data_IF_118516189486
#
_entry.id   IF_118516189486
#
_cell.length_a   1.000
_cell.length_b   1.000
_cell.length_c   1.000
_cell.angle_alpha   90.00
_cell.angle_beta   90.00
_cell.angle_gamma   90.00
#
_symmetry.space_group_name_H-M   'P 1'
#
loop_
_entity.id
_entity.type
_entity.pdbx_description
1 polymer ?
#
# COMPACT_ATOMS: atom_id res chain seq x y z
N UNK A 1 -15.63 -7.49 -24.11
CA UNK A 1 -14.63 -6.41 -23.39
C UNK A 1 -13.77 -8.20 -22.43
N UNK A 2 -12.10 -7.81 -22.99
CA UNK A 2 -11.40 -8.86 -22.45
C UNK A 2 -10.94 -8.24 -20.95
N UNK A 3 -10.84 -9.14 -19.90
CA UNK A 3 -10.85 -8.87 -18.84
C UNK A 3 -9.27 -8.20 -18.65
N UNK A 4 -8.85 -6.88 -17.77
CA UNK A 4 -7.69 -6.15 -17.97
C UNK A 4 -6.80 -7.33 -17.01
N UNK A 5 -5.32 -7.13 -17.41
CA UNK A 5 -4.28 -7.47 -16.93
C UNK A 5 -4.81 -7.94 -15.08
N UNK A 6 -4.92 -6.16 -14.82
CA UNK A 6 -4.99 -6.83 -13.03
C UNK A 6 -6.24 -7.58 -12.68
N UNK A 7 -6.99 -7.57 -13.49
CA UNK A 7 -8.25 -8.61 -13.01
C UNK A 7 -7.92 -9.98 -13.08
N UNK A 8 -7.16 -10.47 -14.15
CA UNK A 8 -5.93 -11.67 -13.59
C UNK A 8 -5.06 -11.93 -12.89
N UNK A 9 -4.49 -10.99 -12.17
CA UNK A 9 -3.38 -10.96 -11.03
C UNK A 9 -4.84 -11.52 -9.79
N UNK A 10 -5.64 -10.46 -9.97
CA UNK A 10 -6.01 -10.66 -8.50
C UNK A 10 -7.10 -12.40 -8.38
N UNK A 11 -7.48 -12.97 -9.80
CA UNK A 11 -7.88 -14.37 -9.75
C UNK A 11 -6.18 -15.19 -9.11
N UNK A 12 -5.40 -14.63 -8.97
CA UNK A 12 -4.25 -15.73 -8.89
C UNK A 12 -3.54 -15.25 -7.29
N UNK A 13 -4.38 -14.54 -6.77
CA UNK A 13 -3.81 -14.06 -5.12
C UNK A 13 -3.84 -14.89 -4.19
N UNK A 14 -5.33 -15.62 -4.59
CA UNK A 14 -6.00 -16.40 -3.35
C UNK A 14 -6.54 -15.55 -2.63
N UNK A 15 -6.99 -14.21 -2.21
CA UNK A 15 -7.23 -13.26 -1.28
C UNK A 15 -8.25 -14.30 -0.96
N UNK A 16 -8.91 -14.76 -1.44
CA UNK A 16 -10.20 -15.94 -0.53
C UNK A 16 -9.91 -16.77 0.58
N UNK A 17 -8.40 -16.78 0.43
CA UNK A 17 -8.03 -17.72 1.56
C UNK A 17 -7.85 -16.86 3.27
N UNK A 18 -7.98 -15.62 3.12
CA UNK A 18 -7.86 -14.90 4.50
C UNK A 18 -9.64 -13.92 4.48
N UNK A 19 -10.44 -14.81 3.32
CA UNK A 19 -11.82 -14.51 4.17
C UNK A 19 -12.71 -15.37 4.82
N UNK A 20 -13.74 -14.99 5.64
CA UNK A 20 -14.35 -15.72 6.76
C UNK A 20 -15.22 -16.69 5.63
N UNK A 21 -14.82 -17.71 5.45
CA UNK A 21 -15.26 -19.06 4.40
C UNK A 21 -14.95 -20.29 5.24
N UNK A 22 -16.38 -21.55 5.31
CA UNK A 22 -15.66 -22.75 5.23
C UNK A 22 -14.13 -23.09 5.28
N UNK A 23 -13.56 -23.74 6.05
CA UNK A 23 -11.83 -24.01 5.80
C UNK A 23 -12.17 -25.29 4.77
N UNK A 24 -12.80 -26.12 4.59
CA UNK A 24 -12.74 -26.98 3.16
C UNK A 24 -12.79 -26.75 1.96
N UNK A 25 -13.58 -25.13 1.86
CA UNK A 25 -13.99 -24.29 0.62
C UNK A 25 -12.53 -23.74 0.46
N UNK A 26 -11.70 -22.91 1.51
CA UNK A 26 -10.18 -22.55 1.58
C UNK A 26 -9.12 -24.00 0.72
N UNK A 27 -9.22 -24.80 1.64
CA UNK A 27 -8.73 -25.79 1.05
C UNK A 27 -8.48 -26.31 0.03
N UNK A 28 -9.86 -26.49 -0.33
CA UNK A 28 -10.28 -27.16 -1.77
C UNK A 28 -9.53 -26.15 -3.23
N UNK A 29 -9.92 -24.48 -2.83
CA UNK A 29 -9.45 -23.57 -3.82
C UNK A 29 -8.01 -23.97 -3.74
N UNK A 30 -7.09 -23.59 -2.62
CA UNK A 30 -5.59 -23.62 -2.78
C UNK A 30 -5.59 -24.98 -3.97
N UNK A 31 -5.51 -26.53 -3.22
CA UNK A 31 -5.97 -27.50 -4.00
C UNK A 31 -6.18 -27.34 -5.78
N UNK A 32 -7.00 -26.87 -5.58
CA UNK A 32 -7.37 -26.31 -7.42
C UNK A 32 -6.48 -25.63 -8.26
N UNK A 33 -6.38 -24.72 -7.69
CA UNK A 33 -5.52 -24.07 -7.75
C UNK A 33 -3.60 -24.22 -8.73
N UNK A 34 -3.28 -25.13 -7.63
CA UNK A 34 -1.89 -25.73 -7.67
C UNK A 34 -2.38 -26.69 -8.86
N UNK A 35 -3.18 -27.42 -8.74
CA UNK A 35 -3.50 -28.86 -10.09
C UNK A 35 -3.91 -27.93 -11.28
N UNK A 36 -4.47 -26.80 -11.51
CA UNK A 36 -4.60 -25.83 -12.91
C UNK A 36 -3.90 -25.18 -13.22
N UNK A 37 -2.98 -24.69 -12.65
CA UNK A 37 -1.82 -23.84 -12.59
C UNK A 37 -0.47 -24.59 -13.12
N UNK A 38 -0.27 -24.72 -14.50
CA UNK A 38 0.63 -25.53 -14.91
C UNK A 38 2.36 -23.98 -14.21
N UNK A 39 3.38 -25.15 -14.69
CA UNK A 39 4.58 -24.28 -13.92
C UNK A 39 4.25 -23.32 -14.87
N UNK A 40 5.06 -21.65 -14.78
CA UNK A 40 5.50 -20.24 -15.47
C UNK A 40 4.39 -20.11 -16.39
N UNK A 41 3.25 -20.85 -16.10
CA UNK A 41 1.96 -20.31 -16.56
C UNK A 41 1.68 -18.52 -16.67
N UNK A 42 1.18 -18.22 -17.72
CA UNK A 42 0.91 -16.63 -17.30
C UNK A 42 -0.29 -16.03 -17.41
N UNK A 43 -1.14 -14.80 -16.35
CA UNK A 43 -0.30 -14.32 -15.18
C UNK A 43 0.25 -14.72 -14.32
N UNK A 44 -0.56 -16.13 -13.87
CA UNK A 44 -0.41 -16.79 -12.47
C UNK A 44 1.39 -16.66 -11.97
N UNK A 45 1.74 -17.32 -12.91
CA UNK A 45 3.77 -17.20 -12.28
C UNK A 45 4.16 -16.14 -12.47
N UNK A 46 3.74 -15.12 -12.56
CA UNK A 46 4.22 -13.30 -12.37
C UNK A 46 4.73 -12.99 -11.08
N UNK A 47 5.61 -12.74 -11.00
CA UNK A 47 5.71 -12.65 -9.35
C UNK A 47 5.15 -11.73 -8.71
N UNK A 48 4.84 -10.87 -9.06
CA UNK A 48 3.66 -9.81 -8.13
C UNK A 48 2.32 -11.05 -7.92
N UNK A 49 2.05 -11.54 -8.00
CA UNK A 49 0.94 -12.80 -8.11
C UNK A 49 1.89 -13.82 -7.64
N UNK A 50 2.60 -14.22 -7.78
CA UNK A 50 3.02 -15.55 -7.12
C UNK A 50 2.99 -14.79 -5.66
N UNK A 51 3.90 -14.21 -5.39
CA UNK A 51 4.17 -13.09 -3.57
C UNK A 51 3.45 -13.20 -2.93
N UNK A 52 1.87 -12.48 -3.99
CA UNK A 52 1.06 -12.38 -2.82
C UNK A 52 0.44 -14.31 -2.00
N UNK A 53 0.13 -14.77 -3.53
CA UNK A 53 -0.48 -16.10 -3.45
C UNK A 53 0.60 -17.06 -2.39
N UNK A 54 1.79 -17.13 -2.09
CA UNK A 54 2.36 -17.62 -1.48
C UNK A 54 2.30 -17.18 0.46
N UNK A 55 2.51 -15.93 0.43
CA UNK A 55 2.16 -15.43 1.79
C UNK A 55 0.92 -15.40 2.29
N UNK A 56 -0.49 -15.53 1.27
CA UNK A 56 -1.71 -16.37 1.92
C UNK A 56 -1.94 -17.29 1.77
N UNK A 57 -1.57 -18.30 1.36
CA UNK A 57 -1.44 -19.97 0.91
C UNK A 57 -0.94 -20.29 2.21
N UNK A 58 0.94 -19.39 2.43
CA UNK A 58 1.30 -20.05 3.65
C UNK A 58 0.55 -19.62 5.13
N UNK A 59 0.13 -18.38 5.47
CA UNK A 59 -0.91 -18.23 6.36
C UNK A 59 -2.03 -18.71 6.49
N UNK A 60 -2.84 -19.31 5.71
CA UNK A 60 -4.18 -20.02 5.64
C UNK A 60 -2.92 -21.70 6.36
N UNK A 61 -2.08 -21.92 5.67
CA UNK A 61 -1.67 -23.41 6.18
C UNK A 61 -1.10 -23.36 7.60
N UNK A 62 -0.59 -21.98 8.20
CA UNK A 62 -0.46 -22.53 9.79
C UNK A 62 -1.10 -22.83 10.56
N UNK A 63 -2.57 -22.77 10.22
CA UNK A 63 -2.99 -23.38 11.38
C UNK A 63 -4.43 -24.74 10.89
N UNK A 64 -3.20 -25.41 10.05
CA UNK A 64 -3.46 -26.61 9.17
C UNK A 64 -2.69 -28.02 10.15
N UNK A 65 -3.30 -29.21 9.30
CA UNK A 65 -2.93 -30.20 10.16
C UNK A 65 -1.71 -30.46 8.99
N UNK A 66 -0.38 -31.59 9.53
CA UNK A 66 0.37 -31.92 8.55
C UNK A 66 0.35 -32.44 7.15
N UNK A 67 -1.00 -32.85 7.50
CA UNK A 67 -1.20 -33.98 5.67
C UNK A 67 -1.72 -32.54 5.00
N UNK A 68 -2.30 -31.75 5.36
CA UNK A 68 -2.85 -30.57 4.23
C UNK A 68 -1.24 -29.80 3.56
N UNK A 69 -0.59 -29.21 5.20
CA UNK A 69 0.66 -28.75 4.82
C UNK A 69 1.51 -29.69 3.60
N UNK A 70 1.99 -30.97 3.39
CA UNK A 70 2.32 -32.23 3.18
C UNK A 70 1.82 -32.16 1.17
N UNK A 71 0.59 -32.17 1.16
CA UNK A 71 0.06 -31.87 -0.39
C UNK A 71 0.54 -30.44 -0.82
N UNK A 72 0.72 -29.55 -0.10
CA UNK A 72 0.65 -28.00 -0.41
C UNK A 72 2.65 -27.82 -0.59
N UNK A 73 2.98 -28.21 0.55
CA UNK A 73 4.63 -27.15 0.46
C UNK A 73 5.90 -27.75 -0.55
N UNK A 74 5.41 -28.86 -1.43
CA UNK A 74 6.43 -28.77 -2.49
C UNK A 74 6.04 -27.59 -3.85
N UNK A 75 4.67 -27.45 -4.10
CA UNK A 75 3.90 -26.56 -4.61
C UNK A 75 4.86 -25.50 -4.44
N UNK A 76 4.72 -24.69 -3.36
CA UNK A 76 4.36 -23.47 -2.74
C UNK A 76 6.29 -23.19 -2.65
N UNK A 77 7.12 -24.03 -2.26
CA UNK A 77 8.27 -24.59 -2.38
C UNK A 77 8.88 -24.03 -3.89
N UNK A 78 7.85 -24.67 -4.63
CA UNK A 78 8.36 -24.33 -6.37
C UNK A 78 8.14 -23.09 -6.56
N UNK A 79 7.37 -22.13 -6.15
CA UNK A 79 6.79 -20.78 -6.46
C UNK A 79 8.05 -20.35 -5.56
N UNK A 80 8.57 -20.37 -4.59
CA UNK A 80 9.27 -19.43 -3.64
C UNK A 80 10.90 -19.63 -4.27
N UNK A 81 11.41 -20.76 -5.18
CA UNK A 81 12.38 -21.14 -5.69
C UNK A 81 11.94 -20.25 -7.19
N UNK A 82 10.98 -19.82 -8.33
CA UNK A 82 11.00 -19.58 -9.28
C UNK A 82 10.69 -18.07 -8.86
N UNK A 83 10.28 -17.59 -7.48
CA UNK A 83 10.42 -16.21 -7.45
C UNK A 83 11.44 -15.68 -7.21
N UNK A 84 12.85 -16.60 -6.58
CA UNK A 84 13.72 -16.07 -6.71
C UNK A 84 14.59 -15.69 -7.51
N UNK A 85 14.18 -16.52 -8.04
CA UNK A 85 15.50 -16.56 -9.57
C UNK A 85 14.28 -15.26 -10.84
N UNK A 86 13.39 -14.72 -10.15
CA UNK A 86 12.47 -13.57 -10.89
C UNK A 86 12.12 -12.45 -10.12
N UNK A 87 12.87 -12.04 -9.18
CA UNK A 87 12.94 -10.80 -8.23
C UNK A 87 12.72 -9.30 -9.18
N UNK A 88 11.54 -8.72 -8.78
CA UNK A 88 11.23 -7.58 -9.67
C UNK A 88 12.12 -6.27 -9.12
N UNK A 89 13.36 -5.96 -9.45
CA UNK A 89 14.46 -5.31 -9.22
C UNK A 89 14.09 -4.09 -9.70
N UNK A 90 13.72 -4.30 -11.06
CA UNK A 90 13.30 -3.13 -12.41
C UNK A 90 12.35 -2.85 -11.91
N UNK A 91 11.29 -3.02 -11.91
CA UNK A 91 10.13 -2.49 -11.13
C UNK A 91 10.34 -1.84 -9.40
N UNK A 92 10.93 -2.20 -8.77
CA UNK A 92 11.15 -1.56 -6.89
C UNK A 92 10.04 -1.55 -6.65
N UNK A 93 9.78 -0.98 -5.73
CA UNK A 93 8.65 -0.29 -5.25
C UNK A 93 7.99 -1.76 -4.27
N UNK A 94 6.47 -1.50 -4.42
CA UNK A 94 6.09 -2.39 -3.53
C UNK A 94 6.00 -3.73 -3.91
N UNK A 95 6.43 -3.72 -5.64
CA UNK A 95 6.57 -5.10 -6.42
C UNK A 95 7.49 -6.02 -5.26
N UNK A 96 9.00 -5.46 -5.12
CA UNK A 96 10.38 -5.89 -4.53
C UNK A 96 9.98 -6.00 -3.35
N UNK A 97 8.83 -5.11 -2.82
CA UNK A 97 8.55 -5.38 -1.25
C UNK A 97 8.04 -6.71 -0.97
N UNK A 98 6.38 -7.20 -1.66
CA UNK A 98 6.11 -8.12 -1.89
C UNK A 98 6.80 -9.47 -2.25
N UNK A 99 7.54 -9.34 -2.98
CA UNK A 99 8.63 -10.36 -3.38
C UNK A 99 9.42 -10.64 -2.48
N UNK A 100 10.22 -9.78 -1.37
CA UNK A 100 10.75 -9.75 -0.46
C UNK A 100 10.35 -10.48 0.72
N UNK A 101 9.22 -10.49 1.29
CA UNK A 101 7.62 -10.50 1.99
C UNK A 101 7.70 -12.14 1.97
N UNK A 102 7.08 -12.25 0.38
CA UNK A 102 7.06 -13.74 0.07
C UNK A 102 8.09 -14.65 0.42
N UNK A 103 9.50 -14.73 -0.22
CA UNK A 103 10.30 -15.42 0.71
C UNK A 103 10.94 -15.63 1.86
N UNK A 104 10.63 -14.12 2.96
CA UNK A 104 11.01 -14.12 4.34
C UNK A 104 9.66 -14.94 4.94
N UNK A 105 8.67 -15.19 4.21
CA UNK A 105 7.79 -16.41 4.81
C UNK A 105 8.04 -17.59 4.48
N UNK A 106 8.40 -17.89 3.17
CA UNK A 106 8.45 -19.24 2.76
C UNK A 106 9.83 -19.73 3.57
N UNK A 107 11.12 -18.91 3.35
CA UNK A 107 11.78 -19.26 4.86
C UNK A 107 11.83 -19.53 5.78
N UNK A 108 10.33 -19.25 6.32
CA UNK A 108 9.86 -19.51 7.73
C UNK A 108 9.13 -20.89 7.98
N UNK A 109 7.86 -20.65 6.96
CA UNK A 109 7.25 -21.98 7.05
C UNK A 109 7.63 -22.86 6.82
N UNK A 110 8.88 -23.28 5.72
CA UNK A 110 9.40 -24.40 4.94
C UNK A 110 10.28 -24.64 5.80
N UNK A 111 11.08 -26.05 5.07
CA UNK A 111 12.27 -26.71 5.47
C UNK A 111 13.22 -26.80 4.71
N UNK A 112 14.18 -26.63 5.14
CA UNK A 112 15.58 -27.36 4.15
C UNK A 112 16.63 -26.26 3.94
N UNK A 113 17.60 -26.59 3.05
CA UNK A 113 18.56 -25.43 2.74
C UNK A 113 18.28 -24.27 2.03
N UNK A 114 16.89 -24.50 0.87
CA UNK A 114 16.92 -23.59 0.33
C UNK A 114 15.44 -22.40 0.65
N UNK A 115 14.90 -23.00 1.67
CA UNK A 115 14.36 -22.00 2.64
C UNK A 115 14.99 -21.30 3.53
N UNK A 116 16.37 -21.55 4.13
CA UNK A 116 17.59 -21.04 5.09
C UNK A 116 17.64 -19.99 3.87
N UNK A 117 18.16 -19.76 2.59
CA UNK A 117 18.59 -18.60 1.67
C UNK A 117 17.52 -18.02 1.42
N UNK A 118 16.33 -18.30 1.28
CA UNK A 118 15.07 -17.45 0.99
C UNK A 118 15.04 -16.34 2.12
N UNK A 119 15.05 -16.83 2.99
CA UNK A 119 14.78 -16.34 4.78
C UNK A 119 15.59 -15.55 4.41
N UNK A 120 17.08 -15.35 4.30
CA UNK A 120 18.13 -14.43 3.98
C UNK A 120 18.22 -13.18 3.25
N UNK A 121 17.51 -14.06 1.52
CA UNK A 121 17.37 -13.01 1.12
C UNK A 121 16.42 -11.97 1.21
N UNK A 122 15.27 -12.68 1.87
CA UNK A 122 13.98 -11.97 1.74
C UNK A 122 13.94 -11.11 2.94
N UNK A 123 14.41 -11.63 3.79
CA UNK A 123 14.85 -10.75 5.27
C UNK A 123 15.72 -9.34 4.89
N UNK A 124 16.86 -9.54 3.78
CA UNK A 124 17.86 -8.85 3.49
C UNK A 124 16.94 -7.53 2.76
N UNK A 125 16.03 -7.95 1.14
CA UNK A 125 14.65 -7.44 1.42
C UNK A 125 14.00 -6.22 1.71
N UNK A 126 13.56 -6.74 2.71
CA UNK A 126 12.47 -6.48 3.70
C UNK A 126 13.03 -5.22 4.25
N UNK A 127 14.12 -5.69 5.11
CA UNK A 127 15.38 -4.47 5.71
C UNK A 127 15.40 -3.42 4.68
N UNK A 128 15.89 -3.54 3.65
CA UNK A 128 15.82 -2.67 2.62
C UNK A 128 15.21 -1.56 2.41
N UNK A 129 13.74 -2.37 1.43
CA UNK A 129 12.70 -1.69 1.50
C UNK A 129 12.03 -0.90 2.48
N UNK A 130 11.71 -1.14 3.85
CA UNK A 130 11.99 -0.88 4.50
C UNK A 130 12.29 0.49 4.89
N UNK A 131 13.33 0.75 4.76
CA UNK A 131 14.52 1.77 4.44
C UNK A 131 13.92 2.76 3.35
N UNK A 132 13.79 2.25 2.43
CA UNK A 132 13.75 3.38 1.24
C UNK A 132 12.15 3.75 0.55
N UNK A 133 11.26 3.16 2.01
CA UNK A 133 9.68 2.80 1.41
C UNK A 133 9.15 3.67 2.22
N UNK A 134 9.62 4.03 3.83
CA UNK A 134 8.79 4.43 4.91
C UNK A 134 9.46 5.75 4.98
N UNK A 135 8.68 6.96 5.19
CA UNK A 135 9.45 8.54 5.11
C UNK A 135 8.92 8.25 6.93
N UNK A 136 9.64 9.43 7.85
CA UNK A 136 10.22 9.79 8.43
C UNK A 136 9.21 9.65 9.80
N UNK A 137 7.24 10.14 9.30
CA UNK A 137 6.57 9.74 10.00
C UNK A 137 5.75 8.71 10.02
N UNK A 138 6.32 7.36 9.15
CA UNK A 138 5.64 6.23 9.03
C UNK A 138 5.13 5.93 7.54
N UNK A 139 4.78 6.92 6.92
CA UNK A 139 4.05 6.87 6.03
C UNK A 139 4.46 5.99 4.81
N UNK A 140 4.22 5.59 3.60
CA UNK A 140 4.62 5.02 2.68
C UNK A 140 5.05 6.21 1.01
N UNK A 141 5.90 5.79 1.04
CA UNK A 141 6.46 7.03 0.12
C UNK A 141 5.69 7.22 -0.90
N UNK A 142 5.12 6.01 -1.69
CA UNK A 142 4.26 6.47 -2.66
C UNK A 142 3.15 7.39 -2.74
N UNK A 143 3.03 7.85 -1.22
CA UNK A 143 2.18 9.11 -0.56
C UNK A 143 0.57 8.35 -1.10
N UNK A 144 0.39 7.47 -1.27
CA UNK A 144 -0.81 6.85 -1.98
C UNK A 144 -1.62 6.36 -0.23
N UNK A 145 -2.69 6.59 -0.14
CA UNK A 145 -3.61 6.02 1.26
C UNK A 145 -3.82 4.68 1.14
N UNK A 146 -3.63 4.31 -0.11
CA UNK A 146 -4.40 2.65 -0.18
C UNK A 146 -3.18 1.73 -0.22
N UNK A 147 -2.05 1.96 -1.08
CA UNK A 147 -0.86 1.39 -0.94
C UNK A 147 -0.33 1.50 0.31
N UNK A 148 -0.19 3.00 1.21
CA UNK A 148 -0.30 2.60 2.51
C UNK A 148 -0.61 2.01 3.61
N UNK A 149 -2.32 1.42 2.92
CA UNK A 149 -3.13 0.43 4.16
C UNK A 149 -2.27 -1.05 4.11
N UNK A 150 -2.48 -1.37 2.49
CA UNK A 150 -1.79 -2.99 1.89
C UNK A 150 -0.36 -2.92 2.88
N UNK A 151 0.63 -1.81 3.10
CA UNK A 151 1.92 -2.24 3.60
C UNK A 151 1.52 -2.02 4.96
N UNK A 152 0.70 -2.08 5.81
CA UNK A 152 0.25 -1.67 7.10
C UNK A 152 -0.24 -3.09 7.56
N UNK A 153 -0.97 -3.72 6.50
CA UNK A 153 -1.95 -5.04 6.70
C UNK A 153 -0.24 -6.02 6.31
N UNK A 154 0.25 -5.93 5.54
CA UNK A 154 1.95 -6.66 5.27
C UNK A 154 2.45 -6.80 6.41
N UNK A 155 2.87 -5.98 7.38
CA UNK A 155 3.44 -5.53 8.46
C UNK A 155 2.98 -6.33 9.43
N UNK A 156 1.31 -6.13 9.42
CA UNK A 156 0.85 -6.70 11.09
C UNK A 156 1.09 -8.46 10.59
N UNK A 157 0.74 -8.69 9.44
CA UNK A 157 1.00 -10.52 9.13
C UNK A 157 2.30 -10.62 9.16
N UNK A 158 3.24 -10.06 9.05
CA UNK A 158 5.11 -10.40 8.98
C UNK A 158 5.05 -10.43 10.26
N UNK A 159 4.47 -9.59 11.56
CA UNK A 159 4.84 -9.51 12.25
C UNK A 159 4.25 -10.65 13.64
N UNK A 160 3.14 -11.30 13.38
CA UNK A 160 2.18 -12.45 13.62
C UNK A 160 3.25 -13.21 13.21
N UNK A 161 3.90 -13.83 11.96
CA UNK A 161 4.59 -14.42 12.13
C UNK A 161 5.51 -14.54 12.60
N UNK A 162 6.55 -13.50 12.90
CA UNK A 162 7.76 -12.97 13.67
C UNK A 162 7.46 -13.95 14.83
N UNK A 163 6.16 -13.22 15.65
CA UNK A 163 5.84 -13.91 17.01
C UNK A 163 5.56 -15.28 17.19
N UNK A 164 4.98 -16.17 16.23
CA UNK A 164 4.20 -17.24 15.88
C UNK A 164 5.73 -18.07 16.36
N UNK A 165 6.63 -17.56 15.42
CA UNK A 165 7.91 -18.06 15.51
C UNK A 165 9.01 -18.03 16.58
N UNK A 166 8.95 -17.11 17.71
CA UNK A 166 9.35 -16.50 19.17
C UNK A 166 10.76 -15.90 18.47
N UNK A 167 10.30 -15.19 16.85
CA UNK A 167 11.78 -14.17 16.83
C UNK A 167 11.75 -12.89 16.77
N UNK A 168 10.59 -12.59 17.68
CA UNK A 168 10.10 -10.83 18.03
C UNK A 168 11.57 -10.08 18.69
N UNK A 169 12.17 -10.74 19.62
CA UNK A 169 13.24 -10.71 20.24
C UNK A 169 14.73 -10.09 19.11
N UNK A 170 14.69 -10.45 17.99
CA UNK A 170 15.30 -10.52 17.11
C UNK A 170 15.64 -8.92 16.81
N UNK A 171 17.11 -8.65 16.21
CA UNK A 171 17.21 -7.75 15.75
C UNK A 171 16.22 -7.19 14.14
N UNK A 172 16.43 -8.01 13.38
CA UNK A 172 15.37 -7.96 12.38
C UNK A 172 13.96 -7.60 12.47
N UNK A 173 13.40 -8.83 13.51
CA UNK A 173 12.04 -8.66 14.32
C UNK A 173 11.81 -7.10 14.54
N UNK A 174 12.53 -6.63 15.52
CA UNK A 174 12.68 -5.13 16.10
C UNK A 174 12.44 -4.20 15.55
N UNK A 175 13.08 -3.97 14.18
CA UNK A 175 12.97 -3.38 12.76
C UNK A 175 11.97 -3.07 12.30
N UNK A 176 11.17 -4.62 12.16
CA UNK A 176 9.58 -5.15 11.32
C UNK A 176 9.00 -4.41 11.83
N UNK A 177 8.82 -4.11 13.96
CA UNK A 177 7.88 -4.11 14.91
C UNK A 177 7.81 -2.56 14.97
N UNK A 178 9.07 -1.92 15.05
CA UNK A 178 8.88 -0.30 14.88
C UNK A 178 8.54 0.02 13.20
N UNK A 179 8.57 -0.63 12.40
CA UNK A 179 8.17 -0.02 11.37
C UNK A 179 6.84 -0.57 11.36
N UNK A 180 5.64 -1.13 11.85
CA UNK A 180 5.03 -1.56 11.90
C UNK A 180 4.12 -0.87 12.85
N UNK A 181 4.68 -0.33 13.39
CA UNK A 181 4.43 0.65 14.95
C UNK A 181 4.05 2.05 14.57
N UNK A 182 4.52 2.68 13.42
CA UNK A 182 5.09 4.15 12.79
C UNK A 182 4.39 4.10 11.50
N UNK A 183 3.98 2.88 11.27
CA UNK A 183 3.32 3.08 9.99
C UNK A 183 2.07 2.89 10.00
N UNK A 184 1.44 1.99 11.49
CA UNK A 184 0.09 2.21 11.89
C UNK A 184 -0.20 3.32 12.55
N UNK A 185 0.96 3.92 13.37
CA UNK A 185 0.40 5.35 13.46
C UNK A 185 0.09 6.57 12.83
N UNK A 186 1.03 6.55 11.68
CA UNK A 186 0.46 7.28 10.68
C UNK A 186 -0.81 7.24 9.98
N UNK A 187 -1.02 5.80 9.64
CA UNK A 187 -2.37 5.41 9.08
C UNK A 187 -3.40 6.01 9.58
N UNK A 188 -3.58 5.71 11.08
CA UNK A 188 -4.71 6.23 11.62
C UNK A 188 -4.57 7.68 11.95
N UNK A 189 -3.66 8.57 11.46
CA UNK A 189 -3.40 9.77 11.22
C UNK A 189 -4.29 10.21 10.29
N UNK A 190 -3.94 9.78 8.95
CA UNK A 190 -5.06 9.85 7.71
C UNK A 190 -6.01 9.73 7.62
N UNK A 191 -6.66 8.89 8.30
CA UNK A 191 -8.23 8.82 8.24
C UNK A 191 -9.48 9.47 8.34
N UNK A 192 -10.32 9.49 7.58
CA UNK A 192 -11.60 10.29 7.89
C UNK A 192 -12.23 10.03 9.27
N UNK A 193 -13.13 10.56 9.22
CA UNK A 193 -13.70 10.76 10.71
C UNK A 193 -14.92 9.32 10.88
N UNK A 194 -15.39 8.84 9.42
CA UNK A 194 -15.76 7.65 9.40
C UNK A 194 -14.67 6.34 9.42
N UNK A 195 -13.88 6.23 9.75
CA UNK A 195 -12.69 5.37 9.68
C UNK A 195 -11.96 4.75 8.32
N UNK A 196 -12.81 5.86 7.60
CA UNK A 196 -11.59 4.71 5.91
C UNK A 196 -10.55 6.14 5.43
N UNK A 197 -9.82 5.72 4.21
CA UNK A 197 -9.10 6.15 3.78
C UNK A 197 -9.49 7.57 2.82
N UNK A 198 -8.69 8.49 2.84
CA UNK A 198 -8.74 9.76 1.68
C UNK A 198 -8.42 8.92 0.55
N UNK A 199 -9.29 9.47 -0.72
CA UNK A 199 -8.52 8.78 -2.18
C UNK A 199 -7.70 9.41 -3.00
N UNK A 200 -6.89 9.81 -1.92
CA UNK A 200 -5.88 10.80 -2.86
C UNK A 200 -4.87 9.73 -4.07
N UNK A 201 -4.32 10.43 -5.12
CA UNK A 201 -3.80 9.43 -5.61
C UNK A 201 -4.44 8.12 -6.41
N UNK A 202 -3.66 6.78 -6.96
CA UNK A 202 -4.21 5.36 -6.78
C UNK A 202 -4.77 5.14 -5.58
N UNK A 203 -5.76 5.85 -4.99
CA UNK A 203 -6.57 5.37 -3.33
C UNK A 203 -7.67 4.05 -4.22
N UNK A 204 -8.28 3.09 -3.55
CA UNK A 204 -9.60 2.94 -3.46
C UNK A 204 -10.02 1.83 -2.49
N UNK A 205 -11.30 2.10 -2.29
CA UNK A 205 -11.78 1.29 -1.33
C UNK A 205 -11.72 -0.22 -1.62
N UNK A 206 -11.55 -1.32 -0.71
CA UNK A 206 -11.29 -2.40 -1.29
C UNK A 206 -9.99 -2.81 -1.56
N UNK A 207 -8.61 -1.97 -2.06
CA UNK A 207 -7.73 -2.00 -2.66
C UNK A 207 -7.26 -2.79 -1.30
N UNK A 208 -6.95 -2.65 -0.07
CA UNK A 208 -6.94 -3.16 1.01
C UNK A 208 -7.83 -3.70 1.68
N UNK A 209 -7.92 -4.58 2.96
CA UNK A 209 -8.52 -4.67 3.75
C UNK A 209 -9.25 -4.03 5.32
N UNK A 210 -10.77 -3.81 5.32
CA UNK A 210 -11.65 -2.33 5.94
C UNK A 210 -10.63 -1.95 7.06
N UNK A 211 -10.29 -0.61 6.99
CA UNK A 211 -8.89 -0.08 7.53
C UNK A 211 -9.21 -0.42 9.27
N UNK A 212 -10.62 -0.62 9.71
CA UNK A 212 -11.12 -0.87 11.08
C UNK A 212 -10.25 -2.38 11.29
N UNK A 213 -10.52 -3.31 10.48
CA UNK A 213 -9.92 -4.02 10.93
C UNK A 213 -8.25 -4.21 10.85
N UNK A 214 -7.70 -3.76 9.93
CA UNK A 214 -6.32 -3.61 10.06
C UNK A 214 -5.97 -2.92 11.40
N UNK A 215 -6.37 -2.08 11.94
CA UNK A 215 -6.00 -1.39 12.64
C UNK A 215 -6.29 -2.21 14.31
N UNK A 216 -7.64 -3.02 14.23
CA UNK A 216 -7.72 -3.74 15.18
C UNK A 216 -6.47 -5.04 15.52
N UNK A 217 -6.32 -5.40 14.55
CA UNK A 217 -5.19 -6.31 13.90
C UNK A 217 -3.88 -5.81 14.91
N UNK A 218 -3.36 -4.67 14.34
CA UNK A 218 -2.22 -3.97 14.71
C UNK A 218 -2.12 -3.49 16.41
N UNK A 219 -3.30 -2.76 16.83
CA UNK A 219 -3.82 -2.94 18.30
C UNK A 219 -3.49 -4.31 19.64
N UNK A 220 -4.08 -5.82 18.86
CA UNK A 220 -3.66 -6.21 19.40
C UNK A 220 -2.39 -6.89 19.44
N UNK A 221 -1.49 -7.28 18.45
CA UNK A 221 0.14 -6.89 18.72
C UNK A 221 0.69 -6.30 20.06
N UNK A 222 0.21 -4.90 20.14
CA UNK A 222 0.49 -4.34 21.15
C UNK A 222 -0.46 -4.36 22.36
N UNK A 223 -1.34 -5.61 22.61
CA UNK A 223 -1.73 -5.65 24.11
C UNK A 223 -2.91 -4.82 24.07
N UNK A 224 -3.62 -4.78 22.94
CA UNK A 224 -5.29 -4.32 22.51
C UNK A 224 -4.55 -2.47 23.18
N UNK A 225 -3.64 -1.81 23.40
CA UNK A 225 -3.16 -0.02 23.27
C UNK A 225 -3.63 0.13 22.01
N UNK A 226 -4.52 1.44 22.51
CA UNK A 226 -4.73 2.44 21.53
C UNK A 226 -3.73 3.33 20.43
N UNK A 227 -3.75 2.65 19.16
CA UNK A 227 -3.15 3.42 18.45
C UNK A 227 -3.16 5.08 18.19
N UNK A 228 -1.90 5.29 18.64
CA UNK A 228 -1.59 6.96 18.66
C UNK A 228 -1.88 7.62 17.45
N UNK A 229 -2.40 8.55 16.91
CA UNK A 229 -2.94 9.46 15.81
C UNK A 229 -2.57 10.27 16.16
N UNK A 230 -1.23 11.13 15.10
CA UNK A 230 -0.34 12.57 14.77
C UNK A 230 -1.63 12.97 15.01
N UNK A 231 -1.71 14.44 15.48
CA UNK A 231 -3.37 14.97 15.20
C UNK A 231 -2.83 15.83 13.65
N UNK A 232 -1.75 16.11 13.40
CA UNK A 232 -1.58 17.23 12.66
C UNK A 232 -1.15 15.99 10.42
N UNK A 233 -1.29 14.78 11.09
CA UNK A 233 -1.74 13.56 9.94
C UNK A 233 -0.28 12.91 9.54
N UNK A 234 0.41 12.85 8.62
CA UNK A 234 1.23 12.50 8.15
C UNK A 234 1.98 13.43 7.27
N UNK A 235 2.80 14.34 7.68
CA UNK A 235 3.58 15.81 6.92
C UNK A 235 4.73 15.26 6.80
N UNK A 236 5.47 14.48 6.55
CA UNK A 236 6.56 14.13 6.31
C UNK A 236 5.98 13.67 4.46
N UNK A 237 5.26 12.98 4.37
CA UNK A 237 4.06 12.59 3.50
C UNK A 237 3.17 13.95 2.48
N UNK A 238 3.52 14.76 3.49
CA UNK A 238 2.46 16.04 2.90
C UNK A 238 1.45 15.95 3.02
N UNK A 239 0.80 15.07 3.78
CA UNK A 239 -0.82 14.85 4.02
C UNK A 239 -1.35 15.80 5.54
N UNK A 240 -1.53 16.52 5.50
CA UNK A 240 -2.27 17.46 6.41
C UNK A 240 -3.57 17.07 7.02
N UNK A 241 -2.98 16.88 8.68
CA UNK A 241 -4.76 17.03 9.01
C UNK A 241 -4.90 18.17 9.88
N UNK A 242 -6.53 18.88 9.23
CA UNK A 242 -6.90 20.00 10.09
C UNK A 242 -8.27 19.51 10.62
N UNK A 243 -8.47 19.41 11.80
CA UNK A 243 -9.42 19.20 12.72
C UNK A 243 -9.62 20.69 13.38
N UNK A 244 -11.11 20.66 13.11
CA UNK A 244 -12.15 21.35 13.98
C UNK A 244 -13.00 21.21 15.00
N UNK A 245 -13.97 21.53 15.30
CA UNK A 245 -15.48 20.95 16.43
C UNK A 245 -15.71 19.81 15.81
N UNK A 246 -16.12 19.91 14.62
CA UNK A 246 -16.97 19.20 13.76
C UNK A 246 -16.38 18.86 12.40
N UNK A 247 -15.42 19.34 11.70
CA UNK A 247 -14.80 19.04 10.55
C UNK A 247 -13.80 18.64 10.87
N UNK A 248 -13.02 17.89 9.67
CA UNK A 248 -11.96 17.13 9.33
C UNK A 248 -11.33 17.52 7.83
N UNK A 249 -10.45 18.33 7.81
CA UNK A 249 -9.75 18.63 6.15
C UNK A 249 -8.42 17.72 6.49
N UNK A 250 -8.38 16.91 4.87
CA UNK A 250 -6.89 16.49 4.55
C UNK A 250 -7.12 17.00 3.68
N UNK A 251 -5.89 17.21 3.74
CA UNK A 251 -4.95 18.17 2.45
C UNK A 251 -3.56 17.98 2.22
N UNK A 252 -4.13 17.52 0.61
CA UNK A 252 -2.10 17.07 0.05
C UNK A 252 -1.62 18.28 -0.02
N UNK A 253 -0.36 18.24 0.41
CA UNK A 253 0.51 19.21 0.12
C UNK A 253 2.22 18.98 0.09
N UNK A 254 1.87 17.32 -0.16
CA UNK A 254 3.06 16.60 -0.69
C UNK A 254 3.63 16.59 -2.12
N UNK A 255 4.83 16.13 -2.50
CA UNK A 255 5.24 15.93 -3.44
C UNK A 255 4.86 15.06 -4.27
N UNK A 256 4.57 14.89 -5.59
CA UNK A 256 3.76 14.29 -6.74
C UNK A 256 4.78 12.15 -6.45
N UNK A 257 3.79 11.47 -5.69
CA UNK A 257 4.97 10.12 -5.50
C UNK A 257 6.05 10.12 -5.11
N UNK A 258 6.30 8.99 -5.07
CA UNK A 258 7.93 8.98 -5.04
C UNK A 258 8.78 9.23 -6.46
N UNK A 259 9.83 10.09 -6.40
CA UNK A 259 10.46 10.12 -7.39
C UNK A 259 10.88 9.20 -8.47
N UNK A 260 11.74 8.12 -8.01
CA UNK A 260 11.74 6.78 -9.13
C UNK A 260 10.80 6.16 -9.47
N UNK A 261 9.62 6.08 -9.03
CA UNK A 261 8.59 5.60 -9.52
C UNK A 261 7.18 6.27 -9.16
N UNK A 262 6.80 7.32 -9.51
CA UNK A 262 5.40 8.23 -9.28
C UNK A 262 4.19 7.58 -10.12
N UNK A 263 4.20 6.01 -10.63
CA UNK A 263 3.00 5.12 -11.40
C UNK A 263 1.75 5.27 -10.58
N UNK A 264 1.88 5.87 -9.22
CA UNK A 264 0.50 5.39 -8.53
C UNK A 264 -0.07 7.37 -8.45
N UNK A 265 1.07 7.86 -8.95
CA UNK A 265 0.91 9.54 -8.67
C UNK A 265 -0.61 9.95 -9.70
N UNK A 266 -1.32 11.12 -9.17
CA UNK A 266 -1.79 11.81 -9.87
C UNK A 266 -1.89 13.92 -9.70
N UNK A 267 -2.39 14.23 -10.49
CA UNK A 267 -1.62 15.63 -10.27
C UNK A 267 -2.80 16.11 -9.62
N UNK A 268 -2.65 16.09 -8.44
CA UNK A 268 -3.45 16.05 -7.18
C UNK A 268 -3.10 17.44 -5.85
N UNK A 269 -2.16 17.79 -6.70
CA UNK A 269 -1.11 18.65 -5.26
C UNK A 269 -2.20 19.77 -4.97
N UNK A 270 -1.93 19.94 -3.68
CA UNK A 270 -2.61 21.24 -3.18
C UNK A 270 -4.56 20.61 -2.97
N UNK A 271 -4.66 19.40 -3.12
CA UNK A 271 -6.34 18.52 -3.42
C UNK A 271 -6.36 18.57 -1.69
N UNK A 272 -7.71 18.58 -1.47
CA UNK A 272 -8.28 18.37 -0.42
C UNK A 272 -9.47 17.19 -0.10
N UNK A 273 -9.65 16.38 0.82
CA UNK A 273 -10.81 16.13 0.95
C UNK A 273 -11.63 16.30 2.93
N UNK A 274 -13.17 17.01 2.54
CA UNK A 274 -13.76 17.30 3.81
C UNK A 274 -14.51 16.31 4.26
N UNK A 275 -14.20 16.45 5.66
CA UNK A 275 -15.63 15.53 6.08
C UNK A 275 -16.38 16.77 7.30
N UNK A 276 -17.47 16.55 7.59
CA UNK A 276 -18.37 16.84 8.87
C UNK A 276 -18.82 16.22 9.33
N UNK A 277 -18.95 16.21 10.95
CA UNK A 277 -19.01 14.87 11.61
C UNK A 277 -18.07 13.87 10.46
N UNK A 278 -19.51 12.30 10.94
CA UNK A 278 -18.97 11.25 9.98
C UNK A 278 -19.07 11.32 8.44
N UNK A 279 -19.19 12.74 7.64
CA UNK A 279 -19.90 12.50 6.56
C UNK A 279 -18.66 12.84 5.83
N UNK A 280 -18.52 12.54 4.94
CA UNK A 280 -17.69 13.28 3.65
C UNK A 280 -18.52 14.23 2.69
N UNK A 281 -17.77 15.28 2.54
CA UNK A 281 -18.71 16.41 1.81
C UNK A 281 -17.56 16.72 0.90
N UNK A 282 -16.51 16.72 0.77
CA UNK A 282 -15.78 17.01 -0.06
C UNK A 282 -14.68 15.84 -0.61
N UNK A 283 -14.53 15.07 -1.20
CA UNK A 283 -14.37 13.47 -1.97
C UNK A 283 -13.57 13.92 -3.24
N UNK A 284 -12.55 12.78 -2.88
CA UNK A 284 -11.58 12.98 -4.49
C UNK A 284 -11.85 11.88 -4.99
N UNK A 285 -11.33 11.80 -6.48
CA UNK A 285 -12.11 10.34 -7.26
C UNK A 285 -11.46 9.19 -7.03
N UNK A 286 -9.74 9.50 -6.21
CA UNK A 286 -9.36 8.14 -6.36
C UNK A 286 -9.17 7.46 -7.94
N UNK A 287 -8.85 6.18 -7.58
CA UNK A 287 -8.68 5.13 -8.93
C UNK A 287 -9.61 4.67 -9.55
N UNK A 288 -9.80 5.11 -10.91
CA UNK A 288 -11.24 4.04 -11.44
C UNK A 288 -10.11 3.03 -11.83
N UNK A 289 -9.82 2.89 -12.52
CA UNK A 289 -8.64 1.60 -13.03
C UNK A 289 -7.22 1.58 -13.39
N UNK A 290 -6.67 0.91 -13.93
CA UNK A 290 -5.38 0.53 -14.49
C UNK A 290 -5.18 0.00 -15.84
N UNK A 291 -5.99 -0.09 -16.58
CA UNK A 291 -6.09 -0.06 -17.87
C UNK A 291 -5.81 1.39 -18.91
N UNK A 292 -5.59 1.63 -19.66
CA UNK A 292 -5.09 2.58 -20.82
C UNK A 292 -6.64 3.19 -21.23
N UNK A 293 -7.31 3.88 -20.54
CA UNK A 293 -8.82 4.32 -20.92
C UNK A 293 -8.73 5.92 -20.63
N UNK A 294 -10.12 6.44 -21.24
CA UNK A 294 -10.22 7.89 -21.04
C UNK A 294 -10.27 8.19 -19.44
N UNK A 295 -10.78 7.33 -18.87
CA UNK A 295 -11.32 7.20 -17.29
C UNK A 295 -10.35 7.20 -17.06
N UNK A 296 -9.11 6.27 -16.43
CA UNK A 296 -7.90 6.45 -16.15
C UNK A 296 -6.93 8.12 -16.56
N UNK A 297 -7.48 8.16 -17.73
CA UNK A 297 -6.67 9.39 -18.01
C UNK A 297 -7.18 10.86 -17.30
N UNK A 298 -8.52 10.89 -17.12
CA UNK A 298 -9.04 11.79 -16.72
C UNK A 298 -9.55 11.65 -15.26
N UNK A 299 -9.21 10.49 -14.21
CA UNK A 299 -9.04 10.08 -12.27
C UNK A 299 -7.56 10.63 -12.35
N UNK A 300 -6.18 10.38 -13.62
CA UNK A 300 -5.18 11.51 -12.80
C UNK A 300 -4.76 12.73 -13.01
N UNK A 301 -5.77 12.97 -13.91
CA UNK A 301 -5.86 14.53 -14.33
C UNK A 301 -6.11 15.74 -13.34
N UNK A 302 -5.34 17.11 -13.30
CA UNK A 302 -6.14 18.02 -12.30
C UNK A 302 -7.49 18.55 -12.33
N UNK A 303 -8.22 18.43 -13.31
CA UNK A 303 -9.91 18.29 -13.51
C UNK A 303 -10.59 17.42 -12.67
N UNK A 304 -10.12 16.17 -12.25
CA UNK A 304 -10.70 15.09 -11.39
C UNK A 304 -10.31 15.81 -10.12
N UNK A 305 -9.73 16.30 -9.61
CA UNK A 305 -9.37 16.39 -8.04
C UNK A 305 -9.57 17.86 -7.49
N UNK A 306 -9.59 18.07 -6.17
CA UNK A 306 -10.53 19.39 -5.18
C UNK A 306 -9.28 20.18 -5.55
N UNK A 307 -8.56 20.80 -6.51
CA UNK A 307 -7.56 21.76 -6.26
C UNK A 307 -7.23 22.59 -7.64
N UNK A 308 -7.40 23.85 -7.86
CA UNK A 308 -6.71 24.76 -8.77
C UNK A 308 -6.45 24.03 -10.40
N UNK A 309 -6.96 24.05 -10.88
CA UNK A 309 -7.07 23.73 -12.71
C UNK A 309 -6.35 24.93 -13.84
N UNK A 310 -5.43 25.77 -13.78
CA UNK A 310 -5.90 26.62 -14.98
C UNK A 310 -5.54 27.00 -16.57
N UNK A 311 -6.17 27.44 -17.17
CA UNK A 311 -6.51 26.93 -18.46
C UNK A 311 -6.74 25.73 -19.23
N UNK A 312 -7.11 24.57 -18.29
CA UNK A 312 -7.42 23.52 -18.91
C UNK A 312 -6.51 22.80 -18.89
N UNK A 313 -5.24 22.68 -18.15
CA UNK A 313 -4.14 22.04 -18.20
C UNK A 313 -3.45 21.75 -16.99
N UNK A 314 -3.01 20.57 -17.24
CA UNK A 314 -2.66 19.34 -15.55
C UNK A 314 -1.69 20.11 -14.81
N UNK A 315 -1.62 20.17 -14.01
CA UNK A 315 -0.48 20.84 -13.10
C UNK A 315 0.76 19.99 -13.35
N UNK A 316 0.72 18.78 -13.15
CA UNK A 316 1.63 17.82 -13.27
C UNK A 316 1.62 17.02 -14.90
N UNK A 317 2.04 16.46 -15.47
CA UNK A 317 2.45 15.67 -17.17
C UNK A 317 2.26 14.92 -16.89
N UNK A 318 0.46 14.37 -16.91
CA UNK A 318 -0.01 12.97 -17.18
C UNK A 318 0.03 12.22 -18.39
N UNK A 319 1.19 11.22 -18.63
CA UNK A 319 1.03 10.74 -20.53
C UNK A 319 1.21 9.21 -20.61
N UNK A 320 0.75 8.73 -19.44
CA UNK A 320 0.27 7.37 -19.43
C UNK A 320 -0.37 7.00 -18.36
N UNK A 321 -0.42 5.36 -18.04
CA UNK A 321 -1.16 5.13 -17.20
C UNK A 321 -0.27 4.75 -16.06
N UNK A 322 1.08 4.33 -16.11
CA UNK A 322 2.24 4.85 -14.71
C UNK A 322 3.19 5.72 -15.24
N UNK A 323 2.65 7.12 -15.70
CA UNK A 323 3.86 7.39 -16.36
C UNK A 323 4.09 9.44 -16.22
N UNK A 324 4.66 9.95 -14.97
CA UNK A 324 4.32 11.21 -15.07
C UNK A 324 5.94 11.91 -15.68
N UNK A 325 5.81 13.19 -16.53
CA UNK A 325 6.94 13.76 -16.78
C UNK A 325 7.16 14.96 -16.13
N UNK A 326 6.86 16.32 -16.34
CA UNK A 326 7.00 17.46 -15.73
C UNK A 326 6.41 17.08 -14.56
N UNK A 327 6.80 17.43 -12.75
CA UNK A 327 5.91 17.48 -11.85
C UNK A 327 5.87 18.35 -11.40
N UNK A 328 4.56 18.90 -10.73
CA UNK A 328 4.26 20.22 -9.27
C UNK A 328 4.79 20.16 -8.85
N UNK A 329 6.10 20.82 -7.71
CA UNK A 329 6.44 20.86 -6.35
C UNK A 329 6.11 21.79 -5.41
N UNK A 330 5.62 21.36 -4.03
CA UNK A 330 4.97 21.87 -3.83
C UNK A 330 6.06 22.73 -2.48
N UNK A 331 5.89 23.83 -2.11
CA UNK A 331 6.79 24.51 -1.38
C UNK A 331 6.10 25.66 -0.74
N UNK A 332 6.96 26.39 0.24
CA UNK A 332 6.16 27.26 1.43
C UNK A 332 4.87 26.79 1.83
N UNK A 333 5.11 25.57 2.21
CA UNK A 333 4.20 24.93 3.29
C UNK A 333 4.22 25.36 4.58
N UNK A 334 2.80 25.92 5.10
CA UNK A 334 2.74 26.77 6.69
C UNK A 334 1.82 26.27 7.22
N UNK A 335 1.90 25.77 8.30
CA UNK A 335 1.15 25.72 9.06
C UNK A 335 1.08 26.42 10.51
N UNK A 336 -0.25 26.83 10.99
CA UNK A 336 -0.01 27.95 11.83
C UNK A 336 -1.92 27.09 12.66
N UNK A 337 -1.27 27.13 14.17
CA UNK A 337 -2.58 26.30 15.07
C UNK A 337 -2.40 27.56 16.00
N UNK A 338 -3.62 28.50 16.00
CA UNK A 338 -3.74 29.32 17.52
C UNK A 338 -5.45 29.35 17.59
N UNK A 339 -5.42 29.91 18.53
CA UNK A 339 -6.62 30.27 19.22
C UNK A 339 -8.01 29.48 18.83
N UNK A 340 -7.86 27.87 18.62
CA UNK A 340 -8.63 26.76 18.07
C UNK A 340 -8.92 27.10 16.53
N UNK A 341 -8.10 27.66 15.68
CA UNK A 341 -8.13 28.05 14.45
C UNK A 341 -6.47 27.48 13.93
N UNK A 342 -6.99 26.12 13.19
CA UNK A 342 -5.98 25.66 12.19
C UNK A 342 -5.87 26.14 10.88
N UNK A 343 -4.76 26.38 10.22
CA UNK A 343 -4.40 27.14 8.87
C UNK A 343 -3.63 26.09 8.51
N UNK A 344 -3.83 26.11 7.06
CA UNK A 344 -2.01 25.28 6.51
C UNK A 344 -2.21 26.95 4.84
N UNK A 345 -1.02 26.60 4.63
CA UNK A 345 -0.85 27.74 3.43
C UNK A 345 0.16 27.15 2.64
N UNK A 346 0.10 26.37 1.22
CA UNK A 346 0.61 26.11 0.66
C UNK A 346 0.98 26.66 -0.90
N UNK A 347 1.77 26.76 -1.59
CA UNK A 347 1.97 26.65 -3.02
C UNK A 347 2.83 25.79 -3.78
N UNK A 348 2.15 25.96 -5.28
CA UNK A 348 3.14 24.72 -6.25
C UNK A 348 3.79 25.45 -7.30
N UNK A 349 4.85 24.85 -8.11
CA UNK A 349 5.27 25.39 -9.32
C UNK A 349 4.52 25.00 -10.46
N UNK A 350 4.00 24.12 -10.69
CA UNK A 350 3.60 23.31 -11.74
C UNK A 350 2.70 24.11 -12.81
N UNK A 351 2.42 25.45 -12.72
CA UNK A 351 2.02 26.11 -13.98
C UNK A 351 3.04 27.20 -14.19
N UNK A 352 4.38 27.18 -13.82
CA UNK A 352 5.29 28.14 -13.81
C UNK A 352 5.97 27.46 -15.45
N UNK A 353 5.43 26.96 -15.93
CA UNK A 353 5.80 26.69 -17.58
C UNK A 353 4.71 27.16 -18.93
N UNK A 354 3.97 28.12 -18.11
CA UNK A 354 2.56 28.76 -18.88
C UNK A 354 2.95 29.92 -18.85
N UNK A 355 2.61 30.96 -19.89
CA UNK A 355 2.39 32.38 -20.50
C UNK A 355 2.54 32.96 -19.05
N UNK A 356 3.38 33.81 -18.05
CA UNK A 356 3.75 34.78 -16.79
C UNK A 356 3.63 33.36 -15.89
N UNK A 357 4.36 32.32 -16.17
CA UNK A 357 5.39 31.90 -14.52
C UNK A 357 3.97 31.77 -13.94
N UNK A 358 2.68 31.30 -13.61
CA UNK A 358 2.26 31.32 -12.57
C UNK A 358 2.42 30.46 -11.58
N UNK A 359 2.10 31.08 -10.36
CA UNK A 359 2.25 29.45 -9.26
C UNK A 359 1.10 29.67 -8.55
N UNK A 360 0.83 28.66 -8.16
CA UNK A 360 -0.71 28.26 -7.37
C UNK A 360 -0.51 28.19 -5.86
#
# INVERSE_FOLDING_TARGET
VAPSRLWGYHLHYLDALRENRPEDVRSELLEKWIRANAFASRPGWEPFPASLRVVNALEFLLSRSEREWSGCAAALALQAWWLEANLEHDVGANHLWKNGLALAWAGRCLRGRSPQRWRAVGDAIVTRELRAQLLDDGFHVERTPGYHAVLVDDLVRFERLLRVGGEENGVFARGVIDARKRAAAAFVSVLHPDGEIPLFNDSAFGQAPESAWILDRASELDGGAPLLANPRGAPSAGLHRLAGERSVVLFDAGEIGWDPQPGHAHADTLSYELSFDETRVVVDAGVYDYAPSAERAYARGTASHNTLELDGMDQSEMWGVFRVGRRARPFSVRREDRDGLVAIEASHDGYRHLAGSPVH
#
